data_IF_491891835008
#
_entry.id   IF_491891835008
#
_cell.length_a   1.000
_cell.length_b   1.000
_cell.length_c   1.000
_cell.angle_alpha   90.00
_cell.angle_beta   90.00
_cell.angle_gamma   90.00
#
_symmetry.space_group_name_H-M   'P 1'
#
loop_
_entity.id
_entity.type
_entity.pdbx_description
1 polymer ?
#
# COMPACT_ATOMS: atom_id res chain seq x y z
N UNK A 1 -1.56 47.89 -37.11
CA UNK A 1 -1.41 46.72 -36.11
C UNK A 1 -0.67 47.64 -34.93
N UNK A 2 -1.38 47.70 -33.61
CA UNK A 2 -0.67 48.06 -31.99
C UNK A 2 -1.82 47.13 -31.72
N UNK A 3 -0.78 46.09 -31.03
CA UNK A 3 -1.67 44.72 -29.62
C UNK A 3 -1.80 45.66 -28.63
N UNK A 4 -3.65 45.66 -28.23
CA UNK A 4 -4.01 45.70 -26.80
C UNK A 4 -3.39 45.16 -26.03
N UNK A 5 -2.83 45.34 -24.39
CA UNK A 5 -2.14 44.44 -23.46
C UNK A 5 -3.15 43.74 -22.99
N UNK A 6 -3.11 42.32 -22.92
CA UNK A 6 -4.01 41.43 -22.08
C UNK A 6 -3.99 42.08 -20.20
N UNK A 7 -4.96 42.20 -19.81
CA UNK A 7 -4.58 42.48 -18.24
C UNK A 7 -4.81 41.17 -17.31
N UNK A 8 -3.44 41.20 -16.41
CA UNK A 8 -3.15 40.63 -15.74
C UNK A 8 -3.35 40.97 -13.99
N UNK A 9 -3.59 40.61 -12.97
CA UNK A 9 -4.92 39.73 -12.50
C UNK A 9 -5.90 40.63 -11.65
N UNK A 10 -7.16 39.83 -11.41
CA UNK A 10 -8.37 40.15 -10.13
C UNK A 10 -7.87 40.72 -9.03
N UNK A 11 -8.11 41.86 -8.48
CA UNK A 11 -7.72 42.21 -6.82
C UNK A 11 -8.09 40.58 -5.81
N UNK A 12 -7.19 40.52 -5.21
CA UNK A 12 -7.00 39.78 -3.98
C UNK A 12 -8.10 40.18 -3.08
N UNK A 13 -9.13 41.36 -3.07
CA UNK A 13 -10.47 41.56 -2.40
C UNK A 13 -11.78 40.58 -3.49
N UNK A 14 -11.67 40.07 -4.41
CA UNK A 14 -12.67 39.48 -5.14
C UNK A 14 -12.87 37.88 -4.75
N UNK A 15 -11.50 37.38 -4.11
CA UNK A 15 -11.37 36.01 -3.78
C UNK A 15 -11.88 36.22 -2.49
N UNK A 16 -12.03 36.98 -1.42
CA UNK A 16 -12.81 37.07 0.01
C UNK A 16 -14.52 36.88 -0.23
N UNK A 17 -14.89 37.62 -1.28
CA UNK A 17 -16.23 37.66 -1.11
C UNK A 17 -16.50 36.45 -2.24
N UNK A 18 -15.54 36.40 -3.05
CA UNK A 18 -16.65 34.38 -3.50
C UNK A 18 -16.40 33.51 -1.91
N UNK A 19 -15.23 33.16 -1.58
CA UNK A 19 -15.27 32.47 -0.51
C UNK A 19 -15.89 32.67 0.81
N UNK A 20 -16.39 34.41 1.20
CA UNK A 20 -17.46 34.58 2.27
C UNK A 20 -18.81 34.41 1.88
N UNK A 21 -19.37 34.08 0.68
CA UNK A 21 -20.93 33.22 0.22
C UNK A 21 -21.04 32.18 0.23
N UNK A 22 -20.44 31.29 0.97
CA UNK A 22 -20.49 29.99 1.76
C UNK A 22 -19.82 30.23 3.47
N UNK A 23 -20.72 30.38 4.34
CA UNK A 23 -21.27 31.22 5.74
C UNK A 23 -20.26 30.05 6.20
N UNK A 24 -19.02 30.86 6.61
CA UNK A 24 -18.08 30.08 7.99
C UNK A 24 -18.83 29.19 8.87
N UNK A 25 -18.64 28.33 9.03
CA UNK A 25 -19.34 27.43 9.93
C UNK A 25 -18.57 27.92 11.23
N UNK A 26 -19.77 28.18 12.31
CA UNK A 26 -19.42 28.45 13.09
C UNK A 26 -18.43 27.24 14.15
N UNK A 27 -17.53 27.78 14.68
CA UNK A 27 -17.13 26.29 15.55
C UNK A 27 -18.34 25.31 16.59
N UNK A 28 -18.78 24.31 16.50
CA UNK A 28 -20.11 23.96 17.56
C UNK A 28 -19.56 24.56 19.18
N UNK A 29 -18.83 24.77 19.37
CA UNK A 29 -18.52 25.14 20.84
C UNK A 29 -18.53 26.63 21.24
N UNK A 30 -19.31 27.33 19.63
CA UNK A 30 -19.85 28.85 20.01
C UNK A 30 -20.86 29.65 20.68
N UNK A 31 -21.14 30.49 21.45
CA UNK A 31 -21.78 30.41 21.85
C UNK A 31 -23.30 30.98 21.40
N UNK A 32 -24.04 30.04 21.49
CA UNK A 32 -25.83 30.11 20.53
C UNK A 32 -26.10 29.18 20.02
N UNK A 33 -25.43 27.53 19.85
CA UNK A 33 -26.16 26.36 19.80
C UNK A 33 -27.12 26.25 21.57
N UNK A 34 -28.25 26.00 21.06
CA UNK A 34 -29.26 25.34 22.48
C UNK A 34 -28.89 24.14 23.03
N UNK A 35 -28.17 24.16 23.74
CA UNK A 35 -27.47 23.02 24.25
C UNK A 35 -28.82 22.77 25.22
N UNK A 36 -29.62 21.42 24.95
CA UNK A 36 -30.60 20.80 25.92
C UNK A 36 -29.42 19.95 26.96
N UNK A 37 -29.61 20.22 27.99
CA UNK A 37 -28.93 19.84 29.04
C UNK A 37 -29.48 18.19 28.84
N UNK A 38 -28.78 17.03 29.17
CA UNK A 38 -28.82 15.41 28.80
C UNK A 38 -28.52 14.94 30.46
N UNK A 39 -27.71 15.99 31.26
CA UNK A 39 -27.62 15.23 32.34
C UNK A 39 -29.49 15.28 33.55
N UNK A 40 -29.32 14.07 33.99
CA UNK A 40 -30.24 14.19 35.07
C UNK A 40 -31.73 14.02 34.54
N UNK A 41 -31.83 13.65 33.12
CA UNK A 41 -33.36 13.34 32.86
C UNK A 41 -33.69 11.97 32.72
N UNK A 42 -35.11 11.96 33.22
CA UNK A 42 -35.94 10.43 32.86
C UNK A 42 -35.75 9.48 31.93
N UNK A 43 -35.10 8.39 32.28
CA UNK A 43 -35.06 7.77 30.81
C UNK A 43 -33.95 7.25 29.82
N UNK A 44 -32.91 8.01 30.85
CA UNK A 44 -31.74 8.14 30.45
C UNK A 44 -30.46 7.14 30.52
N UNK A 45 -29.80 6.71 30.24
CA UNK A 45 -28.49 5.64 30.75
C UNK A 45 -26.98 6.38 30.29
N UNK A 46 -25.72 6.42 30.83
CA UNK A 46 -24.89 6.86 30.22
C UNK A 46 -23.68 5.32 30.96
N UNK A 47 -23.00 5.17 29.87
CA UNK A 47 -21.69 4.31 30.32
C UNK A 47 -20.71 4.97 29.61
N UNK A 48 -19.57 5.48 30.97
CA UNK A 48 -18.11 5.01 30.15
C UNK A 48 -17.32 4.21 30.68
N UNK A 49 -15.93 4.41 29.84
CA UNK A 49 -14.82 3.36 29.98
C UNK A 49 -14.03 3.87 29.46
N UNK A 50 -12.64 2.92 29.92
CA UNK A 50 -11.18 3.03 28.90
C UNK A 50 -10.76 1.63 29.50
N UNK A 51 -10.27 1.10 28.37
CA UNK A 51 -8.89 -0.11 28.50
C UNK A 51 -8.02 -0.25 27.65
N UNK A 52 -6.96 -0.06 28.17
CA UNK A 52 -5.45 0.11 27.26
C UNK A 52 -5.30 0.42 26.25
N UNK A 53 -6.75 -0.12 24.76
CA UNK A 53 -6.03 0.56 23.63
C UNK A 53 -7.57 1.17 22.88
N UNK A 54 -8.78 1.26 24.31
CA UNK A 54 -9.97 2.32 23.90
C UNK A 54 -10.24 2.90 25.13
N UNK A 55 -11.00 4.39 24.76
CA UNK A 55 -11.56 5.03 25.79
C UNK A 55 -13.27 4.45 24.99
N UNK A 56 -14.62 4.90 25.74
CA UNK A 56 -15.44 5.02 25.49
C UNK A 56 -16.42 6.01 25.57
N UNK A 57 -17.56 6.57 25.16
CA UNK A 57 -18.91 6.94 25.95
C UNK A 57 -19.81 7.00 25.25
N UNK A 58 -21.28 7.02 26.01
CA UNK A 58 -22.64 6.25 25.43
C UNK A 58 -23.13 6.65 26.50
N UNK A 59 -24.51 7.26 25.56
CA UNK A 59 -25.69 7.84 25.97
C UNK A 59 -26.98 7.13 25.11
N UNK A 60 -27.87 6.94 25.70
CA UNK A 60 -29.40 6.50 25.14
C UNK A 60 -30.76 7.64 26.18
N UNK A 61 -31.46 8.10 25.03
CA UNK A 61 -32.28 9.06 26.20
C UNK A 61 -33.64 8.65 25.24
N UNK A 62 -34.77 8.97 26.00
CA UNK A 62 -35.84 8.40 25.77
C UNK A 62 -36.53 9.54 24.31
N UNK A 63 -35.91 10.63 24.54
CA UNK A 63 -36.68 11.70 23.19
C UNK A 63 -37.44 12.73 24.07
N UNK A 64 -37.99 13.77 23.62
CA UNK A 64 -38.90 14.43 24.00
C UNK A 64 -40.28 14.32 23.40
N UNK A 65 -40.86 13.07 22.36
CA UNK A 65 -41.72 12.77 22.04
C UNK A 65 -42.40 11.40 22.58
N UNK A 66 -41.64 10.42 22.70
CA UNK A 66 -41.80 9.01 23.18
C UNK A 66 -41.93 8.86 24.45
N UNK A 67 -42.86 7.97 24.76
CA UNK A 67 -43.14 7.81 26.42
C UNK A 67 -42.46 6.32 26.76
N UNK A 68 -41.71 5.62 26.16
CA UNK A 68 -40.73 4.45 26.74
C UNK A 68 -39.42 4.96 25.58
N UNK A 69 -38.67 4.36 26.20
CA UNK A 69 -37.03 4.01 25.16
C UNK A 69 -37.19 2.48 24.62
N UNK A 70 -37.16 1.99 23.52
CA UNK A 70 -37.08 0.68 22.97
C UNK A 70 -35.37 0.62 22.53
N UNK A 71 -34.72 1.67 22.48
CA UNK A 71 -33.48 0.99 22.39
C UNK A 71 -32.73 0.16 22.88
N UNK A 72 -31.82 -0.09 23.19
CA UNK A 72 -30.64 -1.01 23.94
C UNK A 72 -29.45 -1.24 23.39
N UNK A 73 -28.28 -0.78 24.11
CA UNK A 73 -27.28 -0.22 23.71
C UNK A 73 -26.15 -2.07 24.66
N UNK A 74 -24.76 -1.92 23.89
CA UNK A 74 -24.10 -3.03 24.53
C UNK A 74 -22.89 -1.80 24.54
N UNK A 75 -22.03 -2.05 25.70
CA UNK A 75 -20.53 -1.42 26.70
C UNK A 75 -20.09 -2.84 27.20
N UNK A 76 -19.25 -3.87 26.10
CA UNK A 76 -18.56 -4.77 26.79
C UNK A 76 -17.58 -4.62 26.62
N UNK A 77 -16.12 -3.93 25.97
CA UNK A 77 -15.38 -4.13 25.30
C UNK A 77 -14.22 -5.25 25.45
N UNK A 78 -13.94 -5.89 24.17
CA UNK A 78 -13.83 -4.73 22.99
C UNK A 78 -15.01 -4.79 22.37
N UNK A 79 -16.14 -5.18 22.40
CA UNK A 79 -17.69 -5.28 22.26
C UNK A 79 -18.96 -4.17 22.45
N UNK A 80 -19.14 -3.57 21.38
CA UNK A 80 -20.06 -2.48 21.28
C UNK A 80 -21.24 -2.87 20.30
N UNK A 81 -22.52 -2.08 20.43
CA UNK A 81 -23.77 -2.74 19.98
C UNK A 81 -24.53 -1.45 20.30
N UNK A 82 -25.68 -1.30 18.99
CA UNK A 82 -26.91 -0.66 19.31
C UNK A 82 -28.15 -1.09 18.79
N UNK A 83 -28.82 -1.24 19.25
CA UNK A 83 -30.34 -2.00 18.72
C UNK A 83 -31.41 -1.21 18.91
N UNK A 84 -32.12 -0.75 18.03
CA UNK A 84 -33.46 0.23 17.81
C UNK A 84 -34.65 -0.93 17.76
N UNK A 85 -35.58 -0.64 18.88
CA UNK A 85 -36.29 -1.66 18.99
C UNK A 85 -37.50 -0.77 17.96
N UNK A 86 -38.44 -1.75 17.38
CA UNK A 86 -39.47 -1.70 16.31
C UNK A 86 -40.42 -2.34 17.08
N UNK A 87 -41.68 -1.99 17.08
CA UNK A 87 -42.70 -2.77 17.05
C UNK A 87 -44.20 -1.91 17.77
N UNK A 88 -43.78 -0.58 18.71
CA UNK A 88 -45.13 0.10 19.53
C UNK A 88 -45.23 -1.01 20.21
N UNK A 89 -46.90 -1.04 19.88
CA UNK A 89 -47.31 -1.86 20.94
C UNK A 89 -46.73 -3.67 21.09
N UNK A 90 -45.86 -3.97 20.03
CA UNK A 90 -45.41 -5.10 20.03
C UNK A 90 -44.09 -5.40 20.62
N UNK A 91 -43.54 -4.21 21.89
CA UNK A 91 -42.67 -4.51 22.45
C UNK A 91 -41.33 -4.74 22.42
N UNK A 92 -41.09 -3.43 21.04
CA UNK A 92 -39.94 -2.86 20.99
C UNK A 92 -38.47 -3.40 21.91
N UNK A 93 -38.75 -2.99 23.13
CA UNK A 93 -38.26 -2.90 23.94
C UNK A 93 -37.16 -4.00 24.50
N UNK A 94 -38.28 -5.33 24.36
CA UNK A 94 -37.80 -6.36 24.45
C UNK A 94 -37.07 -7.69 23.18
N UNK A 95 -37.23 -6.88 22.40
CA UNK A 95 -36.23 -6.99 21.00
C UNK A 95 -34.92 -6.68 20.95
N UNK A 96 -34.92 -5.61 21.22
CA UNK A 96 -33.24 -4.82 21.10
C UNK A 96 -32.84 -5.65 22.45
N UNK A 97 -33.48 -5.75 23.72
CA UNK A 97 -33.22 -6.13 25.23
C UNK A 97 -32.66 -7.38 24.38
N UNK A 98 -33.53 -8.37 24.23
CA UNK A 98 -32.87 -9.76 23.98
C UNK A 98 -31.75 -9.66 22.73
N UNK A 99 -31.87 -8.89 21.90
CA UNK A 99 -30.82 -8.56 20.84
C UNK A 99 -29.37 -8.73 21.49
N UNK A 100 -29.29 -7.93 22.29
CA UNK A 100 -27.70 -6.68 22.90
C UNK A 100 -27.04 -8.43 23.65
N UNK A 101 -28.47 -8.99 24.27
CA UNK A 101 -28.06 -9.82 25.60
C UNK A 101 -27.52 -11.14 24.88
N UNK A 102 -27.83 -11.40 23.40
CA UNK A 102 -27.57 -12.77 22.62
C UNK A 102 -26.20 -12.21 21.99
N UNK A 103 -26.38 -10.88 21.27
CA UNK A 103 -24.94 -10.94 20.90
C UNK A 103 -23.90 -10.66 22.13
N UNK A 104 -23.91 -9.93 23.28
CA UNK A 104 -23.05 -10.20 24.25
C UNK A 104 -22.68 -11.61 24.64
N UNK A 105 -23.56 -12.32 24.56
CA UNK A 105 -23.33 -13.79 24.72
C UNK A 105 -22.31 -14.45 23.51
N UNK A 106 -22.60 -14.17 22.43
CA UNK A 106 -21.69 -14.81 21.44
C UNK A 106 -21.32 -14.18 20.10
N UNK A 107 -20.55 -12.91 20.87
CA UNK A 107 -19.43 -12.57 20.33
C UNK A 107 -18.19 -12.98 20.41
N UNK A 108 -17.27 -12.92 19.25
CA UNK A 108 -16.11 -13.81 18.96
C UNK A 108 -15.45 -12.76 20.07
N UNK A 109 -14.39 -13.72 20.36
CA UNK A 109 -12.93 -13.30 20.87
C UNK A 109 -12.39 -12.31 20.08
N UNK A 110 -11.91 -12.94 19.12
CA UNK A 110 -10.95 -11.99 18.18
C UNK A 110 -12.26 -11.21 17.07
N UNK A 111 -11.48 -10.13 16.41
CA UNK A 111 -11.90 -9.02 15.47
C UNK A 111 -12.31 -10.05 14.07
N UNK A 112 -13.42 -10.77 14.31
CA UNK A 112 -13.82 -11.79 13.24
C UNK A 112 -15.40 -11.05 12.57
N UNK A 113 -15.28 -11.06 11.36
CA UNK A 113 -16.89 -10.20 10.98
C UNK A 113 -17.98 -11.54 10.72
N UNK A 114 -17.08 -12.26 9.99
CA UNK A 114 -18.26 -13.84 9.83
C UNK A 114 -18.99 -14.00 11.72
N UNK A 115 -18.30 -14.45 12.29
CA UNK A 115 -18.71 -14.71 13.72
C UNK A 115 -19.26 -13.64 14.15
N UNK A 116 -18.90 -12.55 14.12
CA UNK A 116 -19.59 -11.44 14.92
C UNK A 116 -21.44 -11.50 13.85
N UNK A 117 -21.55 -11.36 12.68
CA UNK A 117 -22.55 -11.41 12.17
C UNK A 117 -23.31 -12.24 12.35
N UNK A 118 -22.69 -14.39 12.24
CA UNK A 118 -23.64 -14.92 12.87
C UNK A 118 -23.96 -14.71 14.50
N UNK A 119 -23.30 -14.10 14.83
CA UNK A 119 -23.66 -13.35 16.83
C UNK A 119 -25.21 -12.54 16.23
N UNK A 120 -25.54 -11.96 15.46
CA UNK A 120 -26.33 -11.13 15.11
C UNK A 120 -27.46 -11.63 14.62
N UNK A 121 -27.10 -13.40 13.48
CA UNK A 121 -28.12 -14.04 13.28
C UNK A 121 -29.08 -14.86 14.50
N UNK A 122 -27.51 -15.52 15.60
CA UNK A 122 -28.53 -15.95 16.65
C UNK A 122 -29.25 -15.60 17.44
N UNK A 123 -28.78 -13.42 17.75
CA UNK A 123 -30.10 -13.13 17.97
C UNK A 123 -31.30 -12.47 17.58
N UNK A 124 -31.47 -12.98 16.02
CA UNK A 124 -32.56 -12.94 14.80
C UNK A 124 -33.60 -13.96 15.69
N UNK A 125 -32.86 -15.27 15.67
CA UNK A 125 -33.39 -16.44 16.21
C UNK A 125 -33.88 -16.01 17.71
N UNK A 126 -33.66 -15.80 18.21
CA UNK A 126 -33.72 -15.50 19.96
C UNK A 126 -34.69 -14.44 19.91
N UNK A 127 -34.98 -13.60 19.35
CA UNK A 127 -36.05 -12.48 19.14
C UNK A 127 -37.27 -13.34 18.47
N UNK A 128 -37.22 -14.09 17.49
CA UNK A 128 -38.52 -14.71 16.85
C UNK A 128 -38.62 -15.65 18.10
N UNK A 129 -37.84 -16.43 19.12
CA UNK A 129 -38.28 -17.16 19.61
C UNK A 129 -39.10 -16.86 21.05
N UNK A 130 -38.40 -15.43 21.14
CA UNK A 130 -38.90 -15.04 22.08
C UNK A 130 -40.42 -14.74 22.18
N UNK A 131 -40.98 -13.86 21.00
CA UNK A 131 -42.20 -13.73 20.24
C UNK A 131 -42.94 -14.72 20.53
N UNK A 132 -42.75 -15.97 19.85
CA UNK A 132 -43.04 -17.43 19.96
C UNK A 132 -43.57 -17.69 21.61
N UNK A 133 -42.14 -17.78 22.83
CA UNK A 133 -42.22 -18.21 23.91
C UNK A 133 -43.43 -17.11 24.98
N UNK A 134 -44.17 -16.33 24.92
CA UNK A 134 -44.75 -15.38 25.33
C UNK A 134 -43.65 -14.14 25.93
N UNK A 135 -42.46 -14.27 25.61
CA UNK A 135 -41.61 -13.21 26.35
C UNK A 135 -41.88 -11.81 26.01
N UNK A 136 -42.12 -11.32 25.09
CA UNK A 136 -42.73 -10.53 23.71
C UNK A 136 -43.67 -10.55 23.44
N UNK A 137 -43.95 -9.91 22.63
CA UNK A 137 -45.14 -9.94 21.32
C UNK A 137 -45.12 -10.48 19.79
N UNK A 138 -46.10 -11.17 18.92
CA UNK A 138 -45.82 -11.25 17.85
C UNK A 138 -45.23 -9.71 17.34
N UNK A 139 -44.88 -10.39 16.07
CA UNK A 139 -44.21 -8.83 15.54
C UNK A 139 -42.98 -7.56 16.12
N UNK A 140 -42.58 -8.27 17.06
CA UNK A 140 -41.55 -7.54 17.82
C UNK A 140 -40.36 -7.33 16.97
N UNK A 141 -39.26 -6.71 16.46
CA UNK A 141 -38.38 -7.07 16.03
C UNK A 141 -37.25 -5.58 16.59
N UNK A 142 -36.00 -5.50 15.79
CA UNK A 142 -35.30 -4.60 16.47
C UNK A 142 -34.45 -4.33 15.17
N UNK A 143 -32.98 -3.13 14.92
CA UNK A 143 -32.29 -3.09 14.42
C UNK A 143 -31.43 -4.09 15.03
N UNK A 144 -29.84 -4.72 14.32
CA UNK A 144 -28.34 -4.56 15.64
C UNK A 144 -27.41 -3.73 14.14
N UNK A 145 -26.69 -2.72 15.02
CA UNK A 145 -25.33 -2.69 14.42
C UNK A 145 -24.47 -2.79 15.76
N UNK A 146 -23.37 -3.14 15.62
CA UNK A 146 -22.23 -3.79 16.26
C UNK A 146 -21.17 -3.86 15.68
N UNK A 147 -20.08 -3.74 16.77
CA UNK A 147 -18.74 -3.98 16.40
C UNK A 147 -17.73 -4.54 17.21
N UNK A 148 -16.87 -5.44 17.11
CA UNK A 148 -15.66 -5.38 17.84
C UNK A 148 -14.09 -5.19 17.40
N UNK A 149 -13.58 -4.43 18.29
CA UNK A 149 -12.43 -3.45 18.53
C UNK A 149 -11.02 -4.26 18.53
N UNK A 150 -10.56 -4.74 18.11
CA UNK A 150 -9.21 -5.46 18.50
C UNK A 150 -7.89 -5.05 17.74
N UNK A 151 -7.27 -4.79 18.66
CA UNK A 151 -5.92 -4.10 17.83
C UNK A 151 -5.96 -2.99 17.73
N UNK A 152 -6.03 -3.43 15.78
CA UNK A 152 -5.52 -1.98 14.51
C UNK A 152 -6.64 -2.27 13.67
N UNK A 153 -7.80 -3.55 14.12
CA UNK A 153 -8.76 -4.25 13.47
C UNK A 153 -10.10 -3.36 14.20
N UNK A 154 -11.13 -3.75 13.18
CA UNK A 154 -12.68 -3.75 13.60
C UNK A 154 -13.26 -4.72 12.53
N UNK A 155 -14.14 -5.64 13.24
CA UNK A 155 -15.19 -6.16 12.57
C UNK A 155 -16.46 -5.51 13.04
N UNK A 156 -17.58 -5.32 11.68
CA UNK A 156 -18.67 -4.90 12.03
C UNK A 156 -19.82 -5.70 11.48
N UNK A 157 -20.73 -5.98 12.35
CA UNK A 157 -22.38 -6.40 11.66
C UNK A 157 -23.32 -5.62 11.91
N UNK A 158 -23.85 -5.63 10.83
CA UNK A 158 -25.34 -4.31 10.42
C UNK A 158 -26.56 -5.46 9.96
N UNK A 159 -27.72 -4.70 10.67
CA UNK A 159 -28.85 -5.25 10.20
C UNK A 159 -29.66 -4.21 10.58
N UNK A 160 -30.22 -3.12 9.65
CA UNK A 160 -31.59 -2.04 10.13
C UNK A 160 -31.09 -0.60 9.31
N UNK A 161 -31.55 0.29 9.72
CA UNK A 161 -31.51 1.92 9.47
C UNK A 161 -29.96 2.67 10.74
N UNK A 162 -29.98 1.50 11.74
CA UNK A 162 -29.05 2.30 12.46
C UNK A 162 -27.59 2.46 11.79
N UNK A 163 -27.11 3.25 12.23
CA UNK A 163 -25.48 4.04 11.41
C UNK A 163 -24.16 3.40 12.08
N UNK A 164 -23.18 3.05 11.82
CA UNK A 164 -21.75 3.29 11.91
C UNK A 164 -20.96 3.81 10.89
N UNK A 165 -20.24 4.87 11.74
CA UNK A 165 -19.61 6.21 11.45
C UNK A 165 -17.82 5.99 11.90
N UNK A 166 -17.03 6.08 10.45
CA UNK A 166 -15.59 6.13 11.25
C UNK A 166 -15.09 7.86 11.06
N UNK A 167 -14.92 8.06 12.39
CA UNK A 167 -14.04 9.64 12.07
C UNK A 167 -12.10 9.20 11.67
N UNK A 168 -11.67 9.76 10.72
CA UNK A 168 -10.50 9.45 10.54
C UNK A 168 -10.05 10.56 10.02
N UNK A 169 -8.44 10.60 10.74
CA UNK A 169 -8.04 12.01 10.37
C UNK A 169 -8.63 13.15 10.30
N UNK A 170 -9.50 13.67 10.73
CA UNK A 170 -11.05 14.65 11.06
C UNK A 170 -12.01 14.52 9.61
N UNK A 171 -11.82 13.61 8.71
CA UNK A 171 -13.32 13.19 7.99
C UNK A 171 -13.76 11.79 8.66
N UNK A 172 -15.24 12.25 8.48
CA UNK A 172 -15.92 11.36 9.20
C UNK A 172 -16.90 10.90 7.56
N UNK A 173 -16.55 9.12 7.81
CA UNK A 173 -17.53 8.32 6.63
C UNK A 173 -18.65 7.39 7.42
N UNK A 174 -19.73 7.38 6.58
CA UNK A 174 -21.15 6.19 7.07
C UNK A 174 -20.22 4.86 6.45
N UNK A 175 -19.92 3.49 7.11
CA UNK A 175 -19.42 2.62 7.11
C UNK A 175 -20.67 1.26 6.64
N UNK A 176 -21.98 2.15 7.21
CA UNK A 176 -22.90 1.08 7.06
C UNK A 176 -23.92 1.92 5.84
N UNK A 177 -24.95 0.74 5.34
CA UNK A 177 -25.31 1.08 4.64
C UNK A 177 -27.23 0.65 4.58
N UNK A 178 -27.96 1.83 5.07
CA UNK A 178 -29.33 1.52 6.14
C UNK A 178 -30.34 0.72 4.88
N UNK A 179 -31.16 -0.45 5.71
CA UNK A 179 -31.60 -1.35 4.80
C UNK A 179 -32.91 -0.67 5.24
N UNK A 180 -33.26 -0.08 4.45
CA UNK A 180 -34.36 1.27 4.41
C UNK A 180 -35.46 1.21 3.03
N UNK A 181 -36.53 1.38 2.86
CA UNK A 181 -36.68 1.46 1.48
C UNK A 181 -36.28 2.79 1.19
N UNK A 182 -36.30 3.94 1.40
CA UNK A 182 -35.61 5.04 0.96
C UNK A 182 -34.32 5.03 0.46
N UNK A 183 -33.84 4.32 1.46
CA UNK A 183 -32.03 4.32 0.84
C UNK A 183 -31.92 3.59 -0.80
N UNK A 184 -33.18 2.02 -0.81
CA UNK A 184 -32.94 1.54 -1.78
C UNK A 184 -33.81 2.44 -3.27
N UNK A 185 -34.36 3.09 -2.88
CA UNK A 185 -34.57 4.32 -3.66
C UNK A 185 -33.68 5.36 -4.26
N UNK A 186 -32.65 5.69 -3.43
CA UNK A 186 -31.58 6.70 -3.61
C UNK A 186 -30.73 5.68 -4.44
N UNK A 187 -30.20 4.70 -3.88
CA UNK A 187 -29.54 3.39 -4.85
C UNK A 187 -30.03 3.39 -6.33
N UNK A 188 -31.04 3.34 -6.35
CA UNK A 188 -32.22 3.38 -7.93
C UNK A 188 -32.06 4.25 -8.30
N UNK A 189 -31.74 5.57 -7.81
CA UNK A 189 -31.44 6.64 -8.60
C UNK A 189 -33.03 7.69 -8.94
N UNK A 190 -33.70 7.35 -8.05
CA UNK A 190 -35.49 7.52 -7.94
C UNK A 190 -35.71 8.78 -7.30
N UNK A 191 -34.77 8.93 -6.19
CA UNK A 191 -34.75 10.19 -5.10
C UNK A 191 -33.09 10.70 -4.85
N UNK A 192 -33.08 11.63 -4.46
CA UNK A 192 -32.31 12.30 -3.54
C UNK A 192 -31.86 11.78 -2.23
N UNK A 193 -30.33 11.49 -1.44
CA UNK A 193 -30.32 11.52 -0.54
C UNK A 193 -31.29 12.84 0.34
N UNK A 194 -31.25 14.04 0.21
CA UNK A 194 -32.07 15.27 0.28
C UNK A 194 -33.59 14.70 0.88
N UNK A 195 -34.38 14.44 -0.45
CA UNK A 195 -35.70 13.95 -0.58
C UNK A 195 -35.98 12.78 0.22
N UNK A 196 -34.96 11.64 0.47
CA UNK A 196 -35.05 10.53 1.36
C UNK A 196 -35.22 10.77 2.88
N UNK A 197 -34.22 11.71 3.06
CA UNK A 197 -34.86 12.60 4.50
C UNK A 197 -36.17 13.36 4.92
N UNK A 198 -36.80 13.61 4.10
CA UNK A 198 -38.37 13.95 4.47
C UNK A 198 -39.34 13.14 3.73
N UNK A 199 -38.87 12.08 3.10
CA UNK A 199 -39.97 11.18 2.28
C UNK A 199 -40.95 10.49 3.08
N UNK A 200 -42.05 10.55 2.91
CA UNK A 200 -43.21 9.89 3.76
C UNK A 200 -42.83 8.07 4.63
N UNK A 201 -42.30 7.68 3.67
CA UNK A 201 -41.83 6.37 3.92
C UNK A 201 -40.68 5.99 4.46
N UNK A 202 -39.79 7.01 5.07
CA UNK A 202 -38.47 7.19 5.44
C UNK A 202 -38.43 6.33 6.38
N UNK A 203 -39.26 5.74 7.36
CA UNK A 203 -39.62 5.02 8.55
C UNK A 203 -39.76 3.20 8.59
N UNK A 204 -39.70 3.05 6.93
CA UNK A 204 -39.56 1.53 6.02
C UNK A 204 -38.83 0.92 6.10
N UNK A 205 -38.39 0.01 7.16
CA UNK A 205 -37.07 -1.07 6.76
C UNK A 205 -37.35 -1.66 6.21
N UNK A 206 -36.87 -2.34 5.40
CA UNK A 206 -36.55 -3.47 4.51
C UNK A 206 -36.02 -4.66 5.47
N UNK A 207 -35.08 -4.90 6.38
CA UNK A 207 -34.56 -5.88 6.91
C UNK A 207 -34.14 -5.80 8.21
N UNK A 208 -34.57 -5.87 9.47
CA UNK A 208 -34.77 -6.57 10.68
C UNK A 208 -34.70 -7.57 11.29
N UNK A 209 -34.11 -7.38 12.81
CA UNK A 209 -34.26 -9.14 13.39
C UNK A 209 -35.84 -8.88 13.59
N UNK A 210 -35.93 -10.24 13.95
CA UNK A 210 -37.23 -10.93 14.60
C UNK A 210 -38.34 -11.35 13.57
N UNK A 211 -38.31 -10.94 12.56
CA UNK A 211 -39.29 -11.07 11.10
C UNK A 211 -39.15 -12.50 10.83
N UNK A 212 -38.24 -12.55 9.88
CA UNK A 212 -36.96 -13.16 8.69
C UNK A 212 -36.12 -14.78 9.71
N UNK A 213 -36.61 -15.57 9.85
CA UNK A 213 -35.91 -16.72 10.28
C UNK A 213 -34.83 -16.35 9.20
N UNK A 214 -34.60 -16.48 7.86
CA UNK A 214 -33.66 -16.58 6.75
C UNK A 214 -32.84 -15.02 6.54
N UNK A 215 -32.85 -14.06 7.44
CA UNK A 215 -31.79 -13.18 7.95
C UNK A 215 -31.07 -13.35 7.69
N UNK A 216 -30.03 -12.12 7.35
CA UNK A 216 -28.36 -12.52 7.10
C UNK A 216 -28.03 -11.17 7.58
N UNK A 217 -26.90 -10.72 8.61
CA UNK A 217 -26.32 -9.57 8.57
C UNK A 217 -25.26 -9.38 7.40
N UNK A 218 -25.44 -8.48 7.42
CA UNK A 218 -23.95 -7.49 6.28
C UNK A 218 -22.70 -7.57 7.60
N UNK A 219 -21.67 -7.71 6.91
CA UNK A 219 -20.82 -8.18 7.89
C UNK A 219 -19.31 -7.94 7.13
N UNK A 220 -18.48 -6.38 7.92
CA UNK A 220 -16.64 -6.57 7.20
C UNK A 220 -15.82 -6.28 8.21
N UNK A 221 -14.77 -6.81 7.89
CA UNK A 221 -13.54 -5.99 8.48
C UNK A 221 -12.74 -4.59 8.18
N UNK A 222 -12.49 -3.71 8.32
CA UNK A 222 -11.76 -2.85 8.35
C UNK A 222 -10.13 -2.85 9.16
N UNK A 223 -9.57 -1.85 8.30
CA UNK A 223 -8.17 -1.59 9.53
C UNK A 223 -8.52 0.12 10.02
N UNK A 224 -8.33 0.07 11.10
CA UNK A 224 -8.01 1.63 12.05
C UNK A 224 -6.99 1.73 12.56
N UNK A 225 -7.20 3.55 12.21
CA UNK A 225 -5.82 3.82 13.45
C UNK A 225 -5.82 3.91 14.57
N UNK A 226 -4.69 4.51 15.14
CA UNK A 226 -4.72 4.94 16.23
C UNK A 226 -5.48 6.16 16.18
N UNK A 227 -5.82 7.17 17.11
CA UNK A 227 -6.81 8.62 17.05
C UNK A 227 -8.21 8.14 16.17
N UNK A 228 -8.49 7.31 15.55
CA UNK A 228 -9.44 7.31 15.35
C UNK A 228 -10.77 7.00 15.63
N UNK A 229 -12.33 7.37 15.61
CA UNK A 229 -13.40 7.18 16.73
C UNK A 229 -14.23 6.39 15.60
N UNK A 230 -14.81 6.14 16.27
CA UNK A 230 -16.35 5.20 15.79
C UNK A 230 -17.15 5.48 16.48
N UNK A 231 -18.28 5.64 15.98
CA UNK A 231 -19.73 6.33 16.43
C UNK A 231 -20.67 5.47 15.78
N UNK A 232 -21.22 4.71 17.05
CA UNK A 232 -22.87 3.76 16.52
C UNK A 232 -23.75 4.57 16.92
N UNK A 233 -24.57 4.68 16.57
CA UNK A 233 -26.63 5.49 16.74
C UNK A 233 -27.14 4.77 16.04
N UNK A 234 -28.48 4.91 16.86
CA UNK A 234 -30.29 4.69 16.04
C UNK A 234 -30.30 5.47 15.55
N UNK A 235 -31.34 5.08 14.93
CA UNK A 235 -31.21 6.25 13.80
C UNK A 235 -32.32 7.51 14.12
N UNK A 236 -32.80 7.38 15.53
CA UNK A 236 -32.94 8.51 16.65
C UNK A 236 -31.29 9.95 16.19
N UNK A 237 -30.90 9.60 16.24
CA UNK A 237 -29.75 10.60 15.68
C UNK A 237 -29.31 10.82 14.34
N UNK A 238 -29.35 9.86 13.46
CA UNK A 238 -29.08 10.54 11.91
C UNK A 238 -30.10 10.94 10.90
N UNK A 239 -31.53 11.09 11.92
CA UNK A 239 -32.72 11.38 11.29
C UNK A 239 -32.89 12.88 11.85
N UNK A 240 -32.28 13.30 12.54
CA UNK A 240 -32.25 14.77 13.50
C UNK A 240 -31.45 15.45 13.20
N UNK A 241 -29.62 15.06 12.96
CA UNK A 241 -28.71 15.44 12.88
C UNK A 241 -28.04 15.08 11.49
N UNK A 242 -27.46 16.28 10.87
CA UNK A 242 -26.79 15.63 9.85
C UNK A 242 -25.26 15.07 9.92
N UNK A 243 -25.05 14.57 8.65
CA UNK A 243 -23.63 13.70 8.59
C UNK A 243 -22.66 15.14 8.77
N UNK A 244 -22.44 15.98 8.65
CA UNK A 244 -21.74 16.98 8.32
C UNK A 244 -22.03 17.80 9.89
N UNK A 245 -23.14 18.01 10.54
CA UNK A 245 -22.67 18.84 12.24
C UNK A 245 -22.55 17.07 12.98
N UNK A 246 -23.01 15.70 12.77
CA UNK A 246 -22.21 14.65 13.53
C UNK A 246 -20.36 15.14 13.26
N UNK A 247 -19.95 15.12 11.79
CA UNK A 247 -18.36 15.67 12.23
C UNK A 247 -18.00 16.68 12.76
N UNK A 248 -18.82 17.85 12.56
CA UNK A 248 -18.04 18.96 13.07
C UNK A 248 -18.37 18.42 15.29
N UNK A 249 -19.39 17.93 15.43
CA UNK A 249 -19.58 17.60 16.76
C UNK A 249 -18.29 16.56 17.47
N UNK A 250 -18.14 15.75 16.91
CA UNK A 250 -17.17 14.52 16.85
C UNK A 250 -16.01 14.90 16.75
N UNK A 251 -15.20 15.99 15.82
CA UNK A 251 -13.96 16.94 15.74
C UNK A 251 -13.95 17.41 16.68
N UNK A 252 -15.03 18.35 17.00
CA UNK A 252 -14.53 19.11 18.13
C UNK A 252 -14.29 18.29 19.84
N UNK A 253 -15.33 17.54 20.17
CA UNK A 253 -14.67 16.81 21.17
C UNK A 253 -13.99 15.96 21.33
N UNK A 254 -13.01 16.18 22.74
CA UNK A 254 -11.78 15.31 23.10
C UNK A 254 -12.11 14.21 23.64
N UNK A 255 -13.04 14.36 24.67
CA UNK A 255 -13.35 12.85 25.84
C UNK A 255 -14.41 12.42 24.51
N UNK A 256 -14.89 11.05 24.46
CA UNK A 256 -15.66 10.51 23.95
C UNK A 256 -17.00 10.42 24.69
N UNK A 257 -16.89 10.61 25.83
CA UNK A 257 -18.91 10.42 26.71
C UNK A 257 -19.00 11.91 26.29
N UNK A 258 -18.19 13.05 26.09
CA UNK A 258 -18.65 14.24 25.67
C UNK A 258 -18.86 14.55 24.74
N UNK A 259 -18.34 13.69 23.64
CA UNK A 259 -18.98 13.57 22.32
C UNK A 259 -20.37 13.11 22.07
N UNK A 260 -20.50 11.85 22.90
CA UNK A 260 -21.81 11.22 22.97
C UNK A 260 -22.90 11.96 23.04
N UNK A 261 -22.81 12.89 24.30
CA UNK A 261 -23.58 13.62 25.23
C UNK A 261 -24.04 14.87 24.31
N UNK A 262 -22.83 15.41 23.38
CA UNK A 262 -23.78 16.27 22.70
C UNK A 262 -23.97 16.00 21.88
N UNK A 263 -23.78 14.99 20.71
CA UNK A 263 -24.55 14.18 19.64
C UNK A 263 -26.02 14.20 20.38
N UNK A 264 -26.23 13.46 21.34
CA UNK A 264 -27.54 13.15 21.86
C UNK A 264 -28.32 14.70 22.22
N UNK A 265 -28.05 15.36 22.33
CA UNK A 265 -28.61 16.84 22.89
C UNK A 265 -28.46 17.92 21.79
N UNK A 266 -27.78 17.45 20.42
CA UNK A 266 -27.98 17.90 19.17
C UNK A 266 -29.00 17.37 18.33
N UNK A 267 -29.43 15.68 18.60
CA UNK A 267 -30.76 14.98 18.31
C UNK A 267 -32.32 15.74 18.25
N UNK A 268 -32.27 16.18 20.48
CA UNK A 268 -32.95 16.21 21.24
C UNK A 268 -33.23 17.72 20.23
N UNK A 269 -32.06 18.56 20.42
CA UNK A 269 -32.49 20.06 19.60
C UNK A 269 -33.09 20.12 18.55
N UNK A 270 -32.59 19.21 17.49
CA UNK A 270 -33.18 18.93 15.96
C UNK A 270 -34.49 18.40 16.10
N UNK A 271 -35.18 18.20 17.42
CA UNK A 271 -36.71 17.82 17.68
C UNK A 271 -36.94 16.68 18.47
N UNK A 272 -36.22 15.48 18.39
CA UNK A 272 -35.98 14.76 19.91
C UNK A 272 -37.08 13.71 19.85
N UNK A 273 -37.28 13.71 17.81
CA UNK A 273 -39.27 12.91 18.03
C UNK A 273 -38.93 11.34 18.10
N UNK A 274 -37.46 10.87 17.70
CA UNK A 274 -37.65 9.52 18.50
C UNK A 274 -36.37 9.41 19.76
N UNK A 275 -36.23 7.74 20.09
CA UNK A 275 -35.34 7.55 21.32
C UNK A 275 -33.85 7.68 20.40
N UNK A 276 -33.11 7.73 21.01
CA UNK A 276 -31.52 8.46 20.99
C UNK A 276 -30.50 7.71 21.50
N UNK A 277 -29.97 7.24 20.67
CA UNK A 277 -28.56 6.32 21.59
C UNK A 277 -27.20 6.51 20.53
N UNK A 278 -26.58 6.38 21.09
CA UNK A 278 -24.99 6.79 20.79
C UNK A 278 -23.94 6.17 21.69
N UNK A 279 -23.02 5.02 20.49
CA UNK A 279 -21.70 5.39 21.12
C UNK A 279 -20.63 5.64 21.05
N UNK A 280 -19.58 6.42 21.39
CA UNK A 280 -18.59 6.97 20.75
C UNK A 280 -17.23 5.70 21.33
N UNK A 281 -16.39 5.37 20.38
CA UNK A 281 -15.44 4.28 20.87
C UNK A 281 -14.05 5.18 19.80
N UNK A 282 -13.46 5.41 20.92
CA UNK A 282 -11.83 5.65 20.76
C UNK A 282 -10.57 5.08 20.65
N UNK A 283 -9.70 4.97 19.51
CA UNK A 283 -8.82 3.89 19.45
C UNK A 283 -7.51 4.57 19.69
N UNK A 284 -7.18 3.97 21.10
CA UNK A 284 -6.01 4.82 21.37
C UNK A 284 -4.62 4.02 21.01
N UNK A 285 -3.49 4.65 21.69
CA UNK A 285 -2.24 4.50 21.61
C UNK A 285 -1.99 3.81 22.43
N UNK A 286 -1.70 1.91 22.16
CA UNK A 286 -1.20 1.13 23.18
C UNK A 286 0.88 1.80 23.51
N UNK A 287 1.53 2.68 22.74
CA UNK A 287 2.25 3.21 22.32
C UNK A 287 3.34 2.27 21.72
N UNK A 288 2.64 0.99 20.86
CA UNK A 288 3.70 0.36 20.02
C UNK A 288 3.82 1.21 19.34
N UNK A 289 3.39 2.24 18.37
CA UNK A 289 2.99 2.34 16.90
C UNK A 289 4.61 3.36 16.64
N UNK A 290 4.74 4.27 17.91
CA UNK A 290 6.34 4.07 17.89
C UNK A 290 7.60 3.03 17.59
N UNK A 291 7.60 1.95 18.37
CA UNK A 291 8.07 1.00 18.19
C UNK A 291 8.31 0.43 16.59
N UNK A 292 6.80 0.09 16.10
CA UNK A 292 6.90 -0.37 14.63
C UNK A 292 7.32 1.06 13.55
N UNK A 293 7.50 2.02 13.71
CA UNK A 293 7.64 3.02 12.96
C UNK A 293 9.40 3.10 13.09
N UNK A 294 9.91 3.29 14.15
CA UNK A 294 11.53 3.04 14.57
C UNK A 294 12.01 1.86 14.07
N UNK A 295 11.41 0.54 14.04
CA UNK A 295 12.21 -0.73 13.50
C UNK A 295 11.93 -0.67 11.99
N UNK A 296 10.94 -0.20 11.24
CA UNK A 296 10.77 0.05 9.91
C UNK A 296 11.89 0.63 9.39
N UNK A 297 12.35 2.08 10.09
CA UNK A 297 13.38 2.93 9.45
C UNK A 297 14.44 2.03 9.72
N UNK A 298 14.66 1.40 10.88
CA UNK A 298 15.80 0.67 11.31
C UNK A 298 16.25 -0.29 10.22
N UNK A 299 15.48 -1.05 9.79
CA UNK A 299 15.90 -2.13 9.00
C UNK A 299 15.72 -1.38 7.55
N UNK A 300 15.04 -0.65 6.95
CA UNK A 300 15.32 0.07 5.75
C UNK A 300 16.55 0.66 5.89
N UNK A 301 17.52 1.29 6.71
CA UNK A 301 18.50 2.13 7.08
C UNK A 301 19.75 0.69 7.09
N UNK A 302 19.06 -0.19 7.83
CA UNK A 302 20.52 -1.26 7.77
C UNK A 302 20.79 -2.09 6.25
N UNK A 303 19.35 -2.49 5.84
CA UNK A 303 19.40 -2.85 4.24
C UNK A 303 19.98 -1.85 3.09
N UNK A 304 20.22 -0.42 3.94
CA UNK A 304 20.72 0.57 3.00
C UNK A 304 22.65 0.45 2.99
N UNK A 305 22.47 0.36 4.12
CA UNK A 305 23.67 0.64 5.27
C UNK A 305 24.70 -1.18 4.18
N UNK A 306 24.43 -2.14 4.26
CA UNK A 306 24.09 -3.36 3.97
C UNK A 306 24.64 -3.30 2.31
N UNK A 307 23.81 -2.91 1.62
CA UNK A 307 24.06 -2.78 0.16
C UNK A 307 25.04 -1.64 -0.11
N UNK A 308 25.24 -0.53 0.73
CA UNK A 308 26.66 0.28 -0.05
C UNK A 308 27.76 -0.63 0.31
N UNK A 309 27.94 -1.67 1.77
CA UNK A 309 29.23 -2.18 1.81
C UNK A 309 29.46 -3.26 0.68
N UNK A 310 28.25 -4.20 0.41
CA UNK A 310 28.55 -5.08 -0.25
C UNK A 310 28.95 -4.17 -1.81
N UNK A 311 28.76 -2.79 -2.28
CA UNK A 311 29.12 -2.49 -3.43
C UNK A 311 30.10 -1.84 -3.23
N UNK A 312 30.82 -1.48 -2.04
CA UNK A 312 31.99 -1.37 -1.85
C UNK A 312 32.84 -2.45 -1.86
N UNK A 313 32.66 -3.76 -1.12
CA UNK A 313 33.54 -4.62 -1.80
C UNK A 313 33.41 -5.11 -2.45
N UNK A 314 32.47 -4.79 -3.64
CA UNK A 314 32.48 -5.33 -5.26
C UNK A 314 33.37 -4.47 -5.94
N UNK A 315 33.35 -3.12 -5.78
CA UNK A 315 34.25 -2.27 -6.46
C UNK A 315 35.59 -2.31 -6.19
N UNK A 316 36.01 -2.57 -4.70
CA UNK A 316 37.17 -3.57 -4.59
C UNK A 316 37.65 -4.12 -4.99
N UNK A 317 37.22 -5.40 -4.83
CA UNK A 317 37.31 -6.40 -5.74
C UNK A 317 37.62 -6.08 -7.01
N UNK A 318 37.01 -5.70 -7.45
CA UNK A 318 37.04 -5.15 -9.11
C UNK A 318 38.62 -4.58 -9.12
N UNK A 319 38.74 -3.37 -8.35
CA UNK A 319 39.91 -2.46 -8.69
C UNK A 319 41.44 -3.31 -8.45
N UNK A 320 40.96 -4.42 -7.34
CA UNK A 320 42.22 -4.80 -6.91
C UNK A 320 42.44 -6.00 -8.39
N UNK A 321 41.50 -6.72 -8.38
CA UNK A 321 41.73 -7.17 -10.30
C UNK A 321 42.16 -6.69 -11.00
N UNK A 322 41.54 -5.64 -11.60
CA UNK A 322 42.35 -4.66 -12.78
C UNK A 322 43.65 -4.34 -12.08
N UNK A 323 43.95 -4.26 -11.42
CA UNK A 323 45.43 -3.78 -10.66
C UNK A 323 46.35 -4.99 -11.05
N UNK A 324 46.20 -6.12 -10.72
CA UNK A 324 46.78 -7.48 -10.89
C UNK A 324 46.60 -7.91 -12.39
N UNK A 325 46.13 -7.15 -13.06
CA UNK A 325 45.72 -7.70 -14.63
C UNK A 325 47.07 -6.79 -15.63
N UNK A 326 47.55 -7.82 -16.57
CA UNK A 326 48.38 -7.77 -17.25
C UNK A 326 47.61 -7.67 -18.79
N UNK A 327 48.19 -7.12 -19.99
CA UNK A 327 48.18 -8.03 -21.18
C UNK A 327 48.96 -6.75 -22.11
N UNK A 328 49.28 -7.98 -23.26
CA UNK A 328 49.84 -7.02 -24.43
C UNK A 328 48.85 -6.61 -25.87
N UNK A 329 49.21 -5.82 -26.63
CA UNK A 329 48.56 -5.13 -27.60
C UNK A 329 49.03 -4.03 -28.36
N UNK A 330 48.64 -4.06 -29.54
CA UNK A 330 49.31 -3.04 -30.84
C UNK A 330 49.35 -1.50 -30.31
N UNK A 331 50.30 -1.03 -29.83
CA UNK A 331 50.59 0.00 -29.67
C UNK A 331 51.46 0.98 -30.99
N UNK A 332 50.64 1.17 -31.90
CA UNK A 332 51.06 2.11 -32.91
C UNK A 332 52.10 1.23 -33.74
N UNK A 333 52.05 0.19 -34.12
CA UNK A 333 52.47 -0.78 -35.07
C UNK A 333 53.46 -1.61 -34.11
N UNK A 334 53.69 -1.33 -32.82
CA UNK A 334 54.98 -1.94 -32.31
C UNK A 334 54.11 -2.74 -31.20
N UNK A 335 54.48 -3.65 -30.08
CA UNK A 335 54.00 -4.69 -29.47
C UNK A 335 53.89 -3.69 -28.34
N UNK A 336 52.92 -3.46 -27.35
CA UNK A 336 52.82 -2.59 -26.16
C UNK A 336 52.79 -3.19 -25.08
N UNK A 337 53.24 -3.40 -23.42
CA UNK A 337 52.92 -3.84 -22.50
C UNK A 337 51.99 -3.45 -21.60
N UNK A 338 50.44 -3.36 -21.49
CA UNK A 338 50.09 -2.43 -20.70
C UNK A 338 49.40 -3.33 -19.28
N UNK A 339 49.47 -2.23 -18.26
CA UNK A 339 48.95 -2.82 -16.67
C UNK A 339 47.46 -1.97 -16.68
N UNK A 340 46.73 -3.66 -16.33
CA UNK A 340 44.88 -3.70 -16.36
C UNK A 340 44.66 -4.76 -17.20
N UNK A 341 43.19 -3.99 -17.28
CA UNK A 341 42.11 -4.83 -18.28
C UNK A 341 41.88 -4.26 -19.66
N UNK A 342 41.45 -4.77 -21.01
CA UNK A 342 41.40 -4.24 -22.27
C UNK A 342 39.90 -4.19 -22.44
N UNK A 343 39.30 -3.54 -20.94
CA UNK A 343 37.99 -2.95 -21.43
C UNK A 343 37.59 -1.53 -21.34
N UNK A 344 36.83 -0.50 -21.47
CA UNK A 344 36.34 0.59 -20.73
C UNK A 344 34.88 0.33 -20.47
N UNK A 345 35.11 1.18 -19.38
CA UNK A 345 33.88 1.20 -18.49
C UNK A 345 33.34 2.45 -17.99
N UNK A 346 32.23 2.65 -18.78
CA UNK A 346 31.82 4.71 -18.38
C UNK A 346 32.63 5.55 -19.71
N UNK A 347 33.36 5.22 -20.44
CA UNK A 347 34.09 5.71 -21.47
C UNK A 347 35.71 5.82 -20.59
N UNK A 348 35.79 5.34 -19.11
CA UNK A 348 37.48 5.13 -18.69
C UNK A 348 37.87 3.86 -19.31
N UNK A 349 39.24 4.12 -19.58
CA UNK A 349 40.39 2.79 -19.90
C UNK A 349 40.56 2.40 -18.63
N UNK A 350 40.65 1.06 -18.50
CA UNK A 350 41.08 0.62 -17.15
C UNK A 350 42.08 -0.22 -17.21
N UNK A 351 42.99 0.44 -18.39
CA UNK A 351 44.63 0.23 -18.42
C UNK A 351 45.20 1.48 -19.36
N UNK A 352 46.57 0.92 -18.51
CA UNK A 352 47.78 2.28 -18.72
C UNK A 352 49.07 1.54 -19.49
N UNK A 353 49.73 2.05 -20.52
CA UNK A 353 50.54 1.71 -21.37
C UNK A 353 51.87 1.62 -20.29
N UNK A 354 52.58 1.07 -19.83
CA UNK A 354 53.64 0.59 -18.85
C UNK A 354 54.57 0.39 -19.89
N UNK A 355 55.00 0.01 -21.26
CA UNK A 355 56.14 -0.33 -22.03
C UNK A 355 56.27 -0.56 -23.54
N UNK A 356 56.93 0.06 -24.18
CA UNK A 356 56.85 -0.30 -25.64
C UNK A 356 57.98 -1.32 -26.31
N UNK A 357 57.57 -2.22 -26.85
CA UNK A 357 59.17 -3.18 -27.14
C UNK A 357 59.65 -2.71 -28.86
N UNK A 358 60.64 -3.18 -29.04
CA UNK A 358 61.07 -3.00 -30.45
C UNK A 358 60.70 -3.76 -31.50
N UNK A 359 59.51 -4.65 -30.87
CA UNK A 359 59.15 -5.50 -31.55
C UNK A 359 58.25 -5.02 -32.78
N UNK A 360 58.22 -5.10 -34.40
CA UNK A 360 57.52 -4.61 -34.77
C UNK A 360 55.99 -5.73 -34.86
N UNK A 361 54.35 -5.20 -35.26
CA UNK A 361 53.49 -6.65 -34.85
C UNK A 361 53.70 -6.76 -36.28
N UNK A 362 53.67 -6.11 -37.42
CA UNK A 362 54.08 -6.14 -39.08
C UNK A 362 54.29 -8.05 -39.02
N UNK A 363 55.62 -7.80 -38.17
CA UNK A 363 56.87 -9.17 -38.75
C UNK A 363 56.20 -10.24 -37.95
N UNK A 364 55.29 -9.89 -37.04
CA UNK A 364 54.70 -11.33 -36.44
C UNK A 364 53.39 -12.14 -37.50
N UNK A 365 53.44 -13.45 -37.31
CA UNK A 365 52.61 -14.09 -37.97
C UNK A 365 51.15 -13.81 -37.98
N UNK A 366 50.49 -13.78 -38.93
CA UNK A 366 48.58 -12.87 -38.89
C UNK A 366 47.73 -13.55 -37.75
N UNK A 367 48.12 -14.82 -36.79
CA UNK A 367 47.24 -15.30 -36.30
C UNK A 367 47.53 -14.34 -34.84
N UNK A 368 48.86 -14.03 -34.65
CA UNK A 368 49.38 -13.17 -33.36
C UNK A 368 48.68 -12.18 -33.56
N UNK A 369 49.09 -10.90 -34.65
CA UNK A 369 48.44 -9.92 -34.95
C UNK A 369 47.01 -9.69 -34.15
N UNK A 370 46.48 -11.03 -34.89
CA UNK A 370 44.87 -11.02 -35.27
C UNK A 370 44.51 -10.91 -33.01
N UNK A 371 45.46 -11.70 -32.57
CA UNK A 371 45.67 -12.25 -30.96
C UNK A 371 46.12 -11.05 -30.11
N UNK A 372 46.75 -10.55 -30.57
CA UNK A 372 47.50 -9.12 -30.00
C UNK A 372 46.25 -7.40 -30.41
N UNK A 373 45.92 -8.13 -31.26
CA UNK A 373 44.30 -6.69 -31.40
C UNK A 373 43.45 -6.72 -30.06
N UNK A 374 42.86 -8.14 -30.21
CA UNK A 374 42.28 -8.37 -28.88
C UNK A 374 43.03 -8.35 -27.82
N UNK A 375 43.67 -7.99 -27.36
CA UNK A 375 44.93 -8.04 -26.03
C UNK A 375 44.92 -9.69 -25.51
N UNK A 376 46.07 -9.58 -25.46
CA UNK A 376 46.61 -11.22 -24.84
C UNK A 376 46.90 -11.29 -23.29
N UNK A 377 46.15 -11.63 -22.43
CA UNK A 377 46.27 -11.53 -20.92
C UNK A 377 47.45 -12.57 -20.78
N UNK A 378 47.96 -11.33 -20.14
CA UNK A 378 49.34 -11.98 -19.21
C UNK A 378 49.39 -11.99 -17.38
N UNK A 379 49.88 -12.83 -16.75
CA UNK A 379 49.87 -12.89 -15.39
C UNK A 379 51.05 -12.00 -14.64
N UNK A 380 52.12 -11.63 -15.34
CA UNK A 380 52.54 -10.24 -14.91
C UNK A 380 53.46 -9.94 -15.96
N UNK A 381 53.96 -8.64 -15.34
CA UNK A 381 55.25 -7.82 -16.08
C UNK A 381 56.13 -8.71 -16.94
N UNK A 382 56.53 -9.71 -16.04
CA UNK A 382 57.64 -10.66 -16.23
C UNK A 382 57.78 -11.22 -17.18
N UNK A 383 56.26 -11.95 -17.40
CA UNK A 383 55.58 -13.15 -18.34
C UNK A 383 55.15 -12.64 -19.93
N UNK A 384 54.50 -10.87 -19.58
CA UNK A 384 54.95 -10.01 -20.55
C UNK A 384 56.29 -9.78 -21.22
N UNK A 385 57.45 -9.72 -20.71
CA UNK A 385 58.60 -9.38 -21.39
C UNK A 385 58.81 -10.53 -22.07
N UNK A 386 59.43 -11.60 -21.10
CA UNK A 386 59.31 -13.16 -21.85
C UNK A 386 58.48 -13.54 -22.77
N UNK A 387 57.23 -13.17 -23.17
CA UNK A 387 56.13 -13.49 -24.67
C UNK A 387 56.82 -12.83 -25.75
N UNK A 388 56.89 -11.47 -25.37
CA UNK A 388 57.94 -10.56 -26.13
C UNK A 388 59.22 -10.71 -26.72
N UNK A 389 60.15 -11.63 -25.71
CA UNK A 389 61.52 -11.98 -26.43
C UNK A 389 61.22 -13.27 -26.96
N UNK A 390 60.41 -14.56 -26.93
CA UNK A 390 59.93 -15.06 -27.56
C UNK A 390 59.13 -15.04 -29.03
N UNK A 391 58.31 -13.60 -28.90
CA UNK A 391 58.43 -12.84 -30.55
C UNK A 391 59.65 -12.46 -31.13
N UNK A 392 60.19 -12.41 -30.21
CA UNK A 392 61.71 -12.11 -31.32
C UNK A 392 62.37 -12.81 -31.98
N UNK A 393 62.86 -14.14 -31.54
CA UNK A 393 63.08 -15.49 -31.16
C UNK A 393 62.61 -16.07 -32.25
N UNK A 394 61.04 -16.03 -32.28
CA UNK A 394 60.39 -16.20 -33.65
C UNK A 394 60.96 -15.32 -34.93
N UNK A 395 60.93 -14.22 -35.14
CA UNK A 395 61.15 -13.81 -36.21
C UNK A 395 62.65 -13.63 -36.32
N UNK A 396 63.65 -13.78 -35.45
CA UNK A 396 64.97 -13.78 -36.01
C UNK A 396 64.78 -15.22 -36.43
N UNK A 397 64.81 -16.50 -36.46
CA UNK A 397 64.46 -17.54 -36.52
C UNK A 397 63.47 -17.66 -38.19
N UNK A 398 62.53 -17.17 -38.26
CA UNK A 398 61.98 -16.91 -39.66
C UNK A 398 63.04 -16.66 -40.51
N UNK A 399 63.15 -14.98 -40.34
CA UNK A 399 64.82 -14.45 -40.89
C UNK A 399 65.66 -15.19 -41.42
N UNK A 400 66.24 -15.90 -40.22
CA UNK A 400 67.42 -16.94 -40.68
C UNK A 400 66.71 -18.42 -41.16
N UNK A 401 65.70 -18.77 -41.12
CA UNK A 401 65.24 -19.76 -42.52
C UNK A 401 64.87 -19.24 -43.59
N UNK A 402 63.90 -17.90 -43.65
CA UNK A 402 63.70 -16.85 -45.16
C UNK A 402 65.05 -16.73 -45.73
N UNK A 403 66.02 -16.46 -44.93
CA UNK A 403 68.25 -15.98 -45.48
C UNK A 403 68.76 -17.73 -45.84
N UNK A 404 68.34 -18.42 -45.66
CA UNK A 404 68.68 -19.63 -46.22
C UNK A 404 67.67 -20.30 -47.21
N UNK A 405 66.49 -20.31 -47.42
CA UNK A 405 65.84 -20.60 -48.01
C UNK A 405 66.14 -19.67 -49.59
N UNK A 406 66.16 -18.39 -49.52
CA UNK A 406 66.83 -17.22 -50.25
C UNK A 406 67.85 -17.37 -50.88
N UNK A 407 69.28 -18.08 -50.09
CA UNK A 407 70.05 -18.94 -50.99
C UNK A 407 70.50 -19.82 -51.59
N UNK A 408 69.31 -20.84 -50.42
CA UNK A 408 68.86 -22.00 -51.69
C UNK A 408 68.50 -21.64 -52.83
N UNK A 409 67.33 -20.92 -53.09
CA UNK A 409 67.08 -19.99 -54.59
C UNK A 409 67.98 -19.89 -55.36
N UNK A 410 69.09 -18.74 -54.75
CA UNK A 410 69.86 -18.33 -55.77
C UNK A 410 70.96 -19.50 -55.66
N UNK A 411 71.42 -20.27 -55.07
CA UNK A 411 72.14 -21.09 -55.68
C UNK A 411 71.08 -22.64 -56.27
N UNK A 412 69.98 -22.32 -56.99
CA UNK A 412 69.07 -23.33 -57.85
C UNK A 412 69.05 -21.65 -58.87
N UNK A 413 68.86 -20.71 -58.74
CA UNK A 413 69.65 -19.85 -60.24
C UNK A 413 71.04 -19.84 -60.58
N UNK A 414 71.77 -20.35 -59.84
CA UNK A 414 73.52 -20.25 -60.18
C UNK A 414 73.87 -21.49 -61.03
N UNK A 415 72.75 -22.63 -61.12
CA UNK A 415 72.97 -24.05 -61.30
C UNK A 415 72.41 -24.17 -63.43
N UNK A 416 71.45 -23.30 -63.79
CA UNK A 416 70.48 -23.23 -64.37
C UNK A 416 70.92 -22.23 -65.76
N UNK A 417 71.89 -21.72 -65.73
CA UNK A 417 72.82 -21.15 -66.56
C UNK A 417 74.33 -21.38 -66.85
N UNK A 418 74.64 -22.54 -67.53
CA UNK A 418 75.55 -22.91 -68.85
C UNK A 418 75.40 -23.92 -69.80
N UNK A 419 75.32 -23.69 -70.76
CA UNK A 419 74.66 -24.03 -71.85
C UNK A 419 75.76 -24.95 -73.18
N UNK A 420 75.32 -26.19 -73.26
CA UNK A 420 76.26 -26.53 -74.48
C UNK A 420 77.45 -27.16 -74.57
N UNK A 421 78.45 -28.29 -75.43
CA UNK A 421 77.35 -29.23 -76.47
C UNK A 421 77.97 -30.36 -76.66
N UNK A 422 77.35 -31.26 -77.01
CA UNK A 422 77.41 -31.88 -78.09
C UNK A 422 78.60 -33.51 -77.64
N UNK A 423 78.08 -34.61 -77.65
CA UNK A 423 78.07 -36.07 -78.45
C UNK A 423 77.29 -36.96 -77.99
N UNK A 424 76.78 -37.75 -78.74
CA UNK A 424 76.31 -39.07 -78.92
C UNK A 424 76.89 -40.44 -78.63
N UNK A 425 76.19 -41.40 -78.44
CA UNK A 425 75.39 -42.29 -79.27
C UNK A 425 74.77 -43.91 -78.73
N UNK A 426 73.12 -43.93 -79.06
CA UNK A 426 73.05 -45.39 -79.19
C UNK A 426 72.44 -45.85 -78.09
N UNK A 427 71.44 -47.18 -77.97
CA UNK A 427 70.40 -47.00 -78.69
C UNK A 427 69.45 -48.39 -77.80
N UNK A 428 68.53 -48.15 -77.83
CA UNK A 428 67.10 -49.39 -78.13
C UNK A 428 66.80 -49.73 -76.57
N UNK A 429 65.88 -50.47 -76.15
CA UNK A 429 64.67 -50.55 -76.42
C UNK A 429 63.98 -50.72 -75.58
N UNK A 430 62.48 -50.13 -75.86
CA UNK A 430 61.29 -50.80 -75.83
C UNK A 430 60.51 -51.71 -74.45
N UNK A 431 59.12 -51.43 -73.98
CA UNK A 431 58.44 -52.40 -73.46
C UNK A 431 58.01 -51.49 -71.91
N UNK A 432 57.36 -51.24 -71.28
CA UNK A 432 55.67 -51.78 -71.81
C UNK A 432 55.09 -51.49 -70.45
N UNK A 433 53.38 -50.99 -70.68
CA UNK A 433 52.71 -51.82 -69.68
C UNK A 433 52.13 -50.40 -68.59
N UNK A 434 50.86 -49.52 -69.36
CA UNK A 434 49.55 -49.62 -68.67
C UNK A 434 49.33 -48.42 -67.71
#
# INVERSE_FOLDING_TARGET
>A
MKLKPLPLPLHRESLYTRIAGHGAKKPVASPGHDVIPVENREGTDSRKGASGMLAWGARTDIGLVRSHNEDSFLVQAPVFAVCDGMGGHAAGEVASSIAVETIAANAPLHADDVLLGAAVETANAKVIEGAKTGKGKPGMGCTASCILVEKNKVAIAHVGDSRIYLLHAGALVRLTHDHSYVEELVDAGEITADEARVHPSRSIITRALGNDPDMYADHFTLEVATGDRIIICSDGLSSMVEDSEIEDIAVSCVDPQTAADNLVSAALAGGGHDNVTVIVVDVLDDGSSEARRTYRRRWMFGGLLAFVVLLALVTGALALYVRSSWYLGNNNGTVGIYSGVNQSVLGIRLSHLVDTSSVQVSDLPAAIQQSLRKGVAVDSEQAALDTVESYRDQIDTDKTDAAITADKAKAKSDSDQDTSDSSQSDASSTSGGE
#
